data_IF_878629519346
#
_entry.id   IF_878629519346
#
_cell.length_a   1.000
_cell.length_b   1.000
_cell.length_c   1.000
_cell.angle_alpha   90.00
_cell.angle_beta   90.00
_cell.angle_gamma   90.00
#
_symmetry.space_group_name_H-M   'P 1'
#
loop_
_entity.id
_entity.type
_entity.pdbx_description
1 polymer ?
#
# COMPACT_ATOMS: atom_id res chain seq x y z
N UNK A 1 29.80 47.33 14.85
CA UNK A 1 29.05 45.97 14.83
C UNK A 1 28.20 44.96 15.42
N UNK A 2 27.43 45.34 14.98
CA UNK A 2 25.79 44.41 14.93
C UNK A 2 25.07 43.82 14.29
N UNK A 3 25.63 44.18 12.54
CA UNK A 3 24.59 43.81 11.42
C UNK A 3 25.36 41.94 10.93
N UNK A 4 26.26 41.61 11.56
CA UNK A 4 26.90 40.44 11.02
C UNK A 4 26.53 39.19 11.88
N UNK A 5 25.54 39.48 12.66
CA UNK A 5 24.99 37.79 13.64
C UNK A 5 23.21 37.61 13.04
N UNK A 6 22.86 38.16 12.22
CA UNK A 6 21.30 38.00 11.87
C UNK A 6 21.50 37.24 10.81
N UNK A 7 22.51 36.80 10.05
CA UNK A 7 22.98 35.74 8.42
C UNK A 7 23.29 34.72 8.90
N UNK A 8 23.48 33.88 10.67
CA UNK A 8 24.28 32.75 10.74
C UNK A 8 23.40 32.37 11.01
N UNK A 9 22.27 32.54 11.55
CA UNK A 9 21.18 31.84 12.10
C UNK A 9 20.27 31.35 11.42
N UNK A 10 20.41 31.85 10.01
CA UNK A 10 19.31 31.28 9.45
C UNK A 10 19.79 30.05 7.76
N UNK A 11 21.41 29.30 8.63
CA UNK A 11 21.70 28.73 7.76
C UNK A 11 21.40 27.11 8.07
N UNK A 12 21.62 27.02 9.48
CA UNK A 12 20.88 26.49 10.50
C UNK A 12 20.29 25.51 10.64
N UNK A 13 18.88 26.38 9.63
CA UNK A 13 17.11 25.49 9.49
C UNK A 13 17.32 24.20 8.44
N UNK A 14 18.15 23.78 7.58
CA UNK A 14 18.27 23.14 6.54
C UNK A 14 18.60 21.69 6.65
N UNK A 15 19.43 21.32 7.64
CA UNK A 15 19.76 20.19 8.31
C UNK A 15 19.23 19.00 8.83
N UNK A 16 17.83 19.60 9.78
CA UNK A 16 16.94 18.23 10.16
C UNK A 16 16.15 17.45 9.58
N UNK A 17 16.58 16.88 9.06
CA UNK A 17 16.12 15.98 7.85
C UNK A 17 16.81 14.26 8.51
N UNK A 18 16.65 14.22 9.96
CA UNK A 18 16.90 13.21 10.66
C UNK A 18 15.50 12.16 10.94
N UNK A 19 15.22 11.47 10.95
CA UNK A 19 14.35 10.68 10.93
C UNK A 19 13.60 10.66 12.62
N UNK A 20 12.65 11.12 12.49
CA UNK A 20 11.62 10.46 13.87
C UNK A 20 11.47 9.72 13.70
N UNK A 21 11.91 8.43 14.54
CA UNK A 21 11.62 7.22 14.73
C UNK A 21 10.49 7.22 15.32
N UNK A 22 9.61 6.85 14.28
CA UNK A 22 8.16 6.72 14.89
C UNK A 22 8.01 5.31 15.69
N UNK A 23 8.09 5.04 17.15
CA UNK A 23 7.52 4.42 17.61
C UNK A 23 6.20 3.87 17.27
N UNK A 24 6.42 2.76 17.42
CA UNK A 24 4.26 2.20 17.05
C UNK A 24 3.72 2.61 18.51
N UNK A 25 3.25 3.47 18.19
CA UNK A 25 2.03 3.78 19.16
C UNK A 25 1.02 3.03 18.50
N UNK A 26 0.18 2.21 19.64
CA UNK A 26 -0.85 1.73 19.22
C UNK A 26 -1.83 1.93 17.90
N UNK A 27 -1.30 1.50 16.39
CA UNK A 27 -2.35 2.76 15.66
C UNK A 27 -3.46 1.80 15.83
N UNK A 28 -4.70 2.35 16.28
CA UNK A 28 -5.95 2.10 15.52
C UNK A 28 -5.73 1.62 14.71
N UNK A 29 -5.96 0.87 14.01
CA UNK A 29 -6.44 -0.02 12.90
C UNK A 29 -6.92 0.29 11.33
N UNK A 30 -8.09 1.86 12.25
CA UNK A 30 -8.88 2.40 11.12
C UNK A 30 -7.97 3.12 10.38
N UNK A 31 -7.56 2.42 9.02
CA UNK A 31 -7.01 3.40 8.41
C UNK A 31 -8.30 4.47 8.17
N UNK A 32 -8.23 5.55 7.69
CA UNK A 32 -8.99 6.59 7.36
C UNK A 32 -9.95 5.86 5.93
N UNK A 33 -10.71 6.61 5.89
CA UNK A 33 -11.84 6.03 4.29
C UNK A 33 -10.69 6.58 2.81
N UNK A 34 -10.36 7.98 3.17
CA UNK A 34 -9.28 8.51 2.17
C UNK A 34 -7.95 7.64 2.01
N UNK A 35 -7.45 6.96 2.78
CA UNK A 35 -6.27 6.38 2.92
C UNK A 35 -6.42 4.79 2.32
N UNK A 36 -8.06 4.27 2.93
CA UNK A 36 -8.19 3.13 2.06
C UNK A 36 -8.14 3.05 0.99
N UNK A 37 -9.15 4.32 0.34
CA UNK A 37 -9.15 4.29 -0.87
C UNK A 37 -7.91 4.26 -1.84
N UNK A 38 -6.91 5.09 -1.38
CA UNK A 38 -5.92 5.21 -2.03
C UNK A 38 -5.24 3.76 -1.95
N UNK A 39 -5.13 3.19 -0.54
CA UNK A 39 -4.42 1.71 -0.37
C UNK A 39 -4.93 0.86 -1.67
N UNK A 40 -6.76 0.54 -1.44
CA UNK A 40 -7.13 0.11 -2.11
C UNK A 40 -7.00 0.18 -4.03
N UNK A 41 -6.86 1.03 -4.42
CA UNK A 41 -6.11 1.42 -5.57
C UNK A 41 -4.86 1.62 -6.21
N UNK A 42 -4.13 1.22 -5.13
CA UNK A 42 -2.49 0.13 -5.48
C UNK A 42 -2.77 -0.88 -5.63
N UNK A 43 -4.01 -1.53 -4.61
CA UNK A 43 -3.84 -2.83 -4.43
C UNK A 43 -4.83 -3.20 -6.10
N UNK A 44 -5.32 -2.63 -6.28
CA UNK A 44 -6.34 -2.69 -7.75
C UNK A 44 -4.72 -2.69 -8.75
N UNK A 45 -3.88 -1.76 -8.46
CA UNK A 45 -3.46 -1.97 -9.94
C UNK A 45 -1.82 -3.00 -10.00
N UNK A 46 -1.41 -3.75 -8.44
CA UNK A 46 -1.06 -4.63 -8.29
C UNK A 46 -1.94 -6.24 -9.37
N UNK A 47 -2.54 -5.99 -8.98
CA UNK A 47 -3.69 -7.04 -9.74
C UNK A 47 -3.94 -6.79 -11.21
N UNK A 48 -4.16 -5.80 -11.43
CA UNK A 48 -3.90 -5.45 -13.03
C UNK A 48 -2.11 -6.04 -13.95
N UNK A 49 -1.32 -5.99 -12.85
CA UNK A 49 0.03 -6.26 -13.09
C UNK A 49 0.24 -7.68 -13.15
N UNK A 50 -0.74 -8.49 -12.03
CA UNK A 50 -0.36 -9.80 -11.88
C UNK A 50 -1.57 -10.48 -12.97
N UNK A 51 -2.54 -9.95 -13.53
CA UNK A 51 -3.24 -10.13 -14.66
C UNK A 51 -2.43 -10.44 -15.84
N UNK A 52 -1.80 -9.09 -16.28
CA UNK A 52 -0.61 -9.50 -17.02
C UNK A 52 0.52 -10.16 -17.36
N UNK A 53 1.03 -10.35 -16.14
CA UNK A 53 2.28 -10.93 -15.68
C UNK A 53 1.52 -12.81 -16.09
N UNK A 54 0.36 -12.96 -15.67
CA UNK A 54 -0.21 -14.07 -15.72
C UNK A 54 -0.16 -14.55 -17.31
N UNK A 55 -0.62 -13.91 -17.63
CA UNK A 55 -1.51 -13.73 -19.58
C UNK A 55 -0.02 -13.92 -20.32
N UNK A 56 0.61 -13.13 -19.95
CA UNK A 56 2.32 -13.32 -20.72
C UNK A 56 3.35 -14.93 -20.26
N UNK A 57 2.28 -15.35 -18.93
CA UNK A 57 3.47 -16.70 -18.56
C UNK A 57 4.31 -16.87 -17.99
N UNK A 58 4.12 -15.49 -17.70
CA UNK A 58 5.72 -14.92 -16.46
C UNK A 58 5.18 -15.50 -14.91
N UNK A 59 6.25 -16.31 -14.34
CA UNK A 59 5.99 -16.57 -12.77
C UNK A 59 5.35 -15.73 -11.99
N UNK A 60 4.27 -16.09 -10.84
CA UNK A 60 4.13 -15.42 -9.78
C UNK A 60 4.74 -14.68 -8.78
N UNK A 61 4.62 -13.23 -8.71
CA UNK A 61 5.46 -12.34 -7.83
C UNK A 61 4.44 -12.34 -6.72
N UNK A 62 4.87 -12.65 -5.50
CA UNK A 62 4.00 -12.44 -4.35
C UNK A 62 5.22 -11.14 -3.69
N UNK A 63 4.90 -11.02 -2.31
CA UNK A 63 5.63 -9.42 -2.05
C UNK A 63 6.17 -10.16 -0.06
N UNK A 64 6.94 -10.06 0.49
CA UNK A 64 7.26 -10.78 1.56
C UNK A 64 5.84 -10.33 2.77
N UNK A 65 5.99 -11.22 3.90
CA UNK A 65 5.05 -11.20 4.39
C UNK A 65 5.38 -10.57 5.15
N UNK A 66 5.33 -9.30 5.67
CA UNK A 66 5.61 -8.25 6.57
C UNK A 66 4.72 -8.50 8.23
N UNK A 67 3.59 -9.00 7.99
CA UNK A 67 2.87 -9.25 8.91
C UNK A 67 1.96 -7.71 9.01
N UNK A 68 1.84 -6.79 7.64
CA UNK A 68 0.88 -6.12 7.19
C UNK A 68 -0.15 -6.13 6.45
N UNK A 69 -0.86 -5.40 6.67
CA UNK A 69 -2.78 -5.92 5.82
C UNK A 69 -1.81 -5.92 3.70
N UNK A 70 -1.29 -5.00 3.85
CA UNK A 70 -0.66 -4.55 2.52
C UNK A 70 -0.07 -6.07 2.17
N UNK A 71 0.99 -6.40 2.13
CA UNK A 71 1.39 -7.62 1.67
C UNK A 71 0.41 -8.78 1.58
N UNK A 72 -0.28 -8.79 3.01
CA UNK A 72 -1.44 -9.80 3.09
C UNK A 72 -2.46 -9.61 1.76
N UNK A 73 -2.63 -8.83 2.11
CA UNK A 73 -4.12 -8.28 0.72
C UNK A 73 -4.02 -8.86 -0.30
N UNK A 74 -2.62 -7.86 -0.91
CA UNK A 74 -2.12 -7.92 -2.18
C UNK A 74 -1.98 -9.26 -2.94
N UNK A 75 -0.62 -10.49 -1.87
CA UNK A 75 -0.84 -11.52 -1.88
C UNK A 75 -1.61 -12.29 -2.39
N UNK A 76 -2.79 -12.46 -1.44
CA UNK A 76 -4.07 -12.36 -1.61
C UNK A 76 -4.65 -12.87 -3.25
N UNK A 77 -5.11 -11.54 -3.26
CA UNK A 77 -5.21 -10.96 -4.53
C UNK A 77 -4.43 -11.90 -5.78
N UNK A 78 -3.04 -11.66 -6.17
CA UNK A 78 -2.41 -12.22 -6.84
C UNK A 78 -2.39 -13.70 -7.22
N UNK A 79 -2.68 -14.31 -5.71
CA UNK A 79 -2.84 -16.12 -5.84
C UNK A 79 -4.17 -16.26 -6.91
N UNK A 80 -5.05 -15.44 -6.29
CA UNK A 80 -6.10 -15.78 -6.99
C UNK A 80 -6.37 -15.34 -8.24
N UNK A 81 -5.42 -14.45 -9.06
CA UNK A 81 -5.88 -14.13 -10.42
C UNK A 81 -4.86 -15.08 -10.58
N UNK A 82 -3.94 -15.53 -10.72
CA UNK A 82 -3.19 -16.86 -11.27
C UNK A 82 -3.92 -18.32 -11.29
N UNK A 83 -4.59 -18.79 -10.18
CA UNK A 83 -5.70 -19.43 -9.92
C UNK A 83 -6.49 -19.65 -10.63
N UNK A 84 -7.20 -18.27 -10.97
CA UNK A 84 -8.66 -18.26 -11.22
C UNK A 84 -8.80 -17.88 -12.60
N UNK A 85 -9.14 -18.76 -13.91
CA UNK A 85 -9.27 -18.29 -15.11
C UNK A 85 -10.23 -17.52 -15.46
N UNK A 86 -11.22 -17.53 -14.84
CA UNK A 86 -12.75 -16.61 -14.70
C UNK A 86 -12.03 -14.82 -15.07
N UNK A 87 -10.91 -14.87 -13.86
CA UNK A 87 -10.38 -13.24 -14.45
C UNK A 87 -9.59 -13.25 -15.52
N UNK A 88 -10.81 -13.31 -16.83
CA UNK A 88 -10.86 -13.22 -18.13
C UNK A 88 -10.20 -11.36 -18.72
N UNK A 89 -9.97 -10.64 -18.19
CA UNK A 89 -9.73 -9.77 -18.74
C UNK A 89 -9.13 -8.40 -17.70
N UNK A 90 -8.33 -7.96 -18.19
CA UNK A 90 -7.60 -6.22 -17.35
C UNK A 90 -9.02 -5.94 -16.54
N UNK A 91 -10.10 -5.56 -17.28
CA UNK A 91 -11.46 -4.90 -16.52
C UNK A 91 -11.46 -5.33 -15.28
N UNK A 92 -11.49 -6.90 -15.60
CA UNK A 92 -11.88 -8.45 -14.27
C UNK A 92 -11.29 -8.14 -13.15
N UNK A 93 -9.80 -8.09 -13.50
CA UNK A 93 -8.56 -8.01 -12.50
C UNK A 93 -8.61 -6.92 -11.77
N UNK A 94 -9.03 -5.33 -12.45
CA UNK A 94 -9.51 -4.58 -11.82
C UNK A 94 -10.58 -4.53 -10.72
N UNK A 95 -11.64 -4.81 -11.13
CA UNK A 95 -12.46 -4.86 -10.57
C UNK A 95 -12.90 -5.96 -8.95
N UNK A 96 -12.13 -6.84 -9.30
CA UNK A 96 -12.01 -8.28 -8.77
C UNK A 96 -10.57 -7.51 -7.41
N UNK A 97 -9.78 -7.16 -7.86
CA UNK A 97 -8.77 -6.35 -7.10
C UNK A 97 -9.20 -5.17 -5.93
N UNK A 98 -9.89 -4.65 -6.72
CA UNK A 98 -10.63 -3.43 -5.80
C UNK A 98 -11.96 -4.03 -4.49
N UNK A 99 -12.54 -4.48 -5.13
CA UNK A 99 -13.46 -5.06 -4.65
C UNK A 99 -12.73 -6.18 -3.09
N UNK A 100 -12.31 -6.94 -3.74
CA UNK A 100 -11.73 -7.78 -2.51
C UNK A 100 -11.05 -7.14 -1.48
N UNK A 101 -9.85 -5.98 -1.95
CA UNK A 101 -9.61 -5.51 -1.00
C UNK A 101 -10.20 -4.86 -0.32
N UNK A 102 -10.93 -3.89 -0.51
CA UNK A 102 -12.40 -3.30 0.20
C UNK A 102 -12.73 -4.56 1.41
N UNK A 103 -13.50 -5.43 0.50
CA UNK A 103 -14.19 -6.42 1.33
C UNK A 103 -13.36 -6.98 2.57
N UNK A 104 -11.61 -7.38 2.43
CA UNK A 104 -10.84 -7.52 3.77
C UNK A 104 -10.44 -6.64 4.22
N UNK A 105 -10.55 -5.11 3.71
CA UNK A 105 -10.04 -4.61 4.86
C UNK A 105 -11.76 -3.61 5.77
N UNK A 106 -12.62 -4.01 4.96
CA UNK A 106 -13.92 -4.25 6.00
C UNK A 106 -14.11 -5.19 7.00
N UNK A 107 -13.81 -6.42 7.01
CA UNK A 107 -13.80 -7.17 7.62
C UNK A 107 -12.87 -6.98 9.10
N UNK A 108 -11.80 -6.62 8.48
CA UNK A 108 -10.61 -6.27 10.04
C UNK A 108 -11.23 -5.24 10.64
N UNK A 109 -12.04 -4.46 10.40
CA UNK A 109 -12.93 -3.86 11.84
C UNK A 109 -13.43 -4.15 12.62
N UNK A 110 -13.42 -5.70 12.44
CA UNK A 110 -15.02 -6.76 13.49
C UNK A 110 -13.81 -7.18 14.11
N UNK A 111 -12.70 -6.71 14.56
CA UNK A 111 -12.08 -7.26 15.94
C UNK A 111 -11.47 -6.34 17.21
N UNK A 112 -12.77 -6.25 17.84
CA UNK A 112 -13.04 -5.55 19.35
C UNK A 112 -13.21 -4.01 19.33
#
# INVERSE_FOLDING_TARGET
MKRSSLIGMMVLLILSSAWGHGHPGQIDDSMPDAQRIRFCERVRDHALQAFYNRDKGRPMKLFDEDGSDGARITNHIIRRIYEEPQISSPKKAETFGRATCNEMMGTSAASE
#
